data_IF_624269526620
#
_entry.id   IF_624269526620
#
_cell.length_a   1.000
_cell.length_b   1.000
_cell.length_c   1.000
_cell.angle_alpha   90.00
_cell.angle_beta   90.00
_cell.angle_gamma   90.00
#
_symmetry.space_group_name_H-M   'P 1'
#
loop_
_entity.id
_entity.type
_entity.pdbx_description
1 polymer ?
#
# COMPACT_ATOMS: atom_id res chain seq x y z
N UNK A 1 -8.01 -36.44 15.00
CA UNK A 1 -8.36 -35.17 14.52
C UNK A 1 -6.93 -34.11 14.25
N UNK A 2 -6.83 -33.59 12.81
CA UNK A 2 -6.28 -32.82 12.19
C UNK A 2 -7.01 -31.49 12.59
N UNK A 3 -6.31 -30.51 13.16
CA UNK A 3 -6.45 -29.12 12.99
C UNK A 3 -6.24 -28.54 12.14
N UNK A 4 -7.61 -27.58 11.45
CA UNK A 4 -7.42 -27.04 10.70
C UNK A 4 -6.93 -25.79 10.70
N UNK A 5 -5.97 -25.96 9.76
CA UNK A 5 -4.79 -24.92 9.93
C UNK A 5 -5.24 -23.79 9.20
N UNK A 6 -6.13 -23.08 9.65
CA UNK A 6 -6.66 -21.70 8.66
C UNK A 6 -5.32 -21.19 9.45
N UNK A 7 -5.53 -19.40 8.17
CA UNK A 7 -4.31 -18.46 8.45
C UNK A 7 -5.05 -18.07 9.64
N UNK A 8 -3.77 -17.57 10.37
CA UNK A 8 -3.87 -16.85 12.16
C UNK A 8 -3.74 -15.24 11.96
N UNK A 9 -4.44 -14.46 12.69
CA UNK A 9 -4.39 -12.70 12.45
C UNK A 9 -4.11 -12.29 13.96
N UNK A 10 -2.86 -12.03 14.18
CA UNK A 10 -1.97 -11.32 15.39
C UNK A 10 -2.12 -9.75 15.15
N UNK A 11 -3.02 -9.23 16.13
CA UNK A 11 -2.84 -7.60 15.97
C UNK A 11 -1.75 -7.03 16.97
N UNK A 12 -0.80 -5.76 17.11
CA UNK A 12 -0.18 -5.96 17.84
C UNK A 12 0.23 -4.10 17.56
N UNK A 13 1.26 -3.33 18.07
CA UNK A 13 1.45 -1.84 17.69
C UNK A 13 2.93 -2.07 18.11
N UNK A 14 3.95 -1.44 16.69
CA UNK A 14 4.80 -1.19 16.71
C UNK A 14 5.27 0.10 17.73
N UNK A 15 6.08 -0.14 18.43
CA UNK A 15 6.22 1.60 19.52
C UNK A 15 7.52 1.76 19.46
N UNK A 16 7.48 2.24 18.75
CA UNK A 16 9.23 3.14 18.41
C UNK A 16 9.29 4.71 18.08
N UNK A 17 10.43 5.10 18.11
CA UNK A 17 10.49 6.38 17.66
C UNK A 17 9.77 7.59 17.96
N UNK A 18 8.92 7.46 19.50
CA UNK A 18 7.91 8.08 19.70
C UNK A 18 5.87 7.81 18.35
N UNK A 19 6.10 6.84 17.70
CA UNK A 19 5.02 6.35 17.08
C UNK A 19 4.58 5.23 17.65
N UNK A 20 3.21 5.07 17.50
CA UNK A 20 2.45 3.59 17.82
C UNK A 20 1.56 3.38 16.76
N UNK A 21 2.46 2.83 16.02
CA UNK A 21 1.38 2.17 14.63
C UNK A 21 0.80 0.89 14.89
N UNK A 22 -0.39 0.83 14.50
CA UNK A 22 -1.45 -0.08 14.38
C UNK A 22 -1.33 -1.39 13.44
N UNK A 23 -0.97 -2.46 14.01
CA UNK A 23 -0.54 -3.57 13.14
C UNK A 23 -1.33 -4.74 13.15
N UNK A 24 -1.21 -5.49 12.08
CA UNK A 24 -1.62 -6.81 11.97
C UNK A 24 -0.94 -7.66 10.80
N UNK A 25 -0.79 -9.00 11.77
CA UNK A 25 -0.31 -10.12 10.84
C UNK A 25 -0.50 -11.03 10.40
N UNK A 26 -0.59 -11.83 9.31
CA UNK A 26 -1.24 -13.02 8.83
C UNK A 26 -0.39 -13.62 8.46
N UNK A 27 -0.41 -15.10 9.21
CA UNK A 27 0.71 -15.98 8.86
C UNK A 27 -0.41 -17.43 9.14
N UNK A 28 -0.25 -18.44 8.38
CA UNK A 28 -0.49 -20.06 8.56
C UNK A 28 -0.03 -20.49 9.72
N UNK A 29 1.57 -19.87 10.09
CA UNK A 29 2.29 -20.93 11.31
C UNK A 29 2.29 -19.80 12.34
N UNK A 30 2.73 -20.46 13.57
CA UNK A 30 2.94 -19.84 15.04
C UNK A 30 4.24 -19.25 14.85
N UNK A 31 5.08 -19.39 13.89
CA UNK A 31 6.37 -19.39 13.94
C UNK A 31 6.50 -17.89 14.22
N UNK A 32 7.35 -17.57 15.01
CA UNK A 32 8.54 -16.57 14.81
C UNK A 32 9.24 -15.21 14.40
N UNK A 33 8.98 -16.29 13.71
CA UNK A 33 10.18 -15.30 12.06
C UNK A 33 9.37 -16.23 10.87
N UNK A 34 9.82 -15.14 9.89
CA UNK A 34 9.33 -15.41 8.56
C UNK A 34 10.24 -15.52 7.44
N UNK A 35 10.55 -16.33 6.67
CA UNK A 35 11.78 -16.30 5.53
C UNK A 35 11.45 -14.30 4.69
N UNK A 36 9.79 -14.94 4.47
CA UNK A 36 9.63 -13.99 3.42
C UNK A 36 8.28 -13.03 4.06
N UNK A 37 8.16 -11.76 4.11
CA UNK A 37 7.16 -10.94 4.54
C UNK A 37 6.71 -9.61 3.67
N UNK A 38 5.27 -9.97 2.83
CA UNK A 38 4.71 -8.89 2.64
C UNK A 38 4.34 -8.07 3.18
N UNK A 39 4.88 -6.58 2.95
CA UNK A 39 4.00 -5.72 3.61
C UNK A 39 2.94 -5.24 2.95
N UNK A 40 1.56 -5.20 3.32
CA UNK A 40 0.56 -4.87 2.58
C UNK A 40 -0.08 -3.63 2.80
N UNK A 41 -0.47 -2.51 1.73
CA UNK A 41 -0.85 -1.38 2.25
C UNK A 41 -2.00 -0.92 1.23
N UNK A 42 -2.88 -0.12 1.67
CA UNK A 42 -4.32 0.38 1.39
C UNK A 42 -4.43 1.92 0.72
N UNK A 43 -5.29 1.85 0.42
CA UNK A 43 -5.44 3.39 -0.26
C UNK A 43 -6.18 4.75 0.90
N UNK A 44 -6.66 5.83 0.38
CA UNK A 44 -6.68 6.67 1.20
C UNK A 44 -8.62 6.28 1.89
N UNK A 45 -9.07 6.17 3.08
CA UNK A 45 -10.15 5.93 3.35
C UNK A 45 -10.04 4.46 4.22
N UNK A 46 -9.20 3.74 3.70
CA UNK A 46 -9.48 2.09 4.33
C UNK A 46 -8.74 1.96 5.76
N UNK A 47 -8.19 0.88 5.72
CA UNK A 47 -7.75 0.65 7.37
C UNK A 47 -6.89 -1.36 7.51
N UNK A 48 -6.02 -1.41 8.04
CA UNK A 48 -5.83 -2.39 8.32
C UNK A 48 -6.52 -3.78 8.51
N UNK A 49 -7.99 -3.90 8.74
CA UNK A 49 -8.79 -5.16 8.03
C UNK A 49 -9.70 -5.01 6.83
N UNK A 50 -8.85 -4.42 5.86
CA UNK A 50 -9.17 -4.02 4.58
C UNK A 50 -9.52 -5.75 3.63
N UNK A 51 -10.59 -5.98 3.50
CA UNK A 51 -10.72 -7.48 3.07
C UNK A 51 -10.12 -7.59 1.80
N UNK A 52 -9.43 -7.03 0.64
CA UNK A 52 -8.84 -7.53 -0.14
C UNK A 52 -7.72 -7.67 0.14
N UNK A 53 -7.10 -7.19 1.32
CA UNK A 53 -5.88 -7.37 2.33
C UNK A 53 -5.55 -8.61 2.51
N UNK A 54 -6.89 -8.87 3.18
CA UNK A 54 -7.01 -10.79 3.91
C UNK A 54 -7.16 -11.97 2.83
N UNK A 55 -7.61 -10.95 1.68
CA UNK A 55 -8.07 -12.35 1.00
C UNK A 55 -6.52 -12.28 -0.29
N UNK A 56 -6.17 -11.65 -0.02
CA UNK A 56 -4.48 -12.15 -0.70
C UNK A 56 -3.52 -12.48 0.17
N UNK A 57 -3.74 -12.29 1.85
CA UNK A 57 -3.14 -12.62 2.60
C UNK A 57 -3.08 -14.15 2.88
N UNK A 58 -4.68 -14.69 3.09
CA UNK A 58 -4.73 -16.04 2.45
C UNK A 58 -4.48 -16.63 1.71
N UNK A 59 -4.04 -16.29 0.39
CA UNK A 59 -3.83 -16.64 -1.01
C UNK A 59 -2.48 -16.96 -0.96
N UNK A 60 -1.53 -15.62 -0.44
CA UNK A 60 -0.47 -16.37 -0.64
C UNK A 60 0.27 -17.31 0.44
N UNK A 61 -0.29 -16.83 1.50
CA UNK A 61 0.37 -17.81 2.93
C UNK A 61 -0.30 -19.13 2.68
N UNK A 62 -1.31 -19.62 2.05
CA UNK A 62 -1.68 -20.58 1.87
C UNK A 62 -0.62 -21.44 0.51
N UNK A 63 -0.08 -20.88 -0.31
CA UNK A 63 0.50 -21.24 -1.33
C UNK A 63 1.68 -21.34 -0.82
N UNK A 64 2.26 -20.36 -0.28
CA UNK A 64 4.02 -20.37 0.48
C UNK A 64 4.34 -20.45 1.41
N UNK A 65 4.97 -21.45 1.88
CA UNK A 65 5.36 -21.47 3.36
C UNK A 65 6.03 -20.60 3.94
N UNK A 66 6.42 -20.33 5.15
CA UNK A 66 7.30 -19.04 5.65
C UNK A 66 6.70 -17.78 5.15
N UNK A 67 6.29 -17.45 4.37
CA UNK A 67 5.49 -16.38 4.13
C UNK A 67 4.24 -15.59 5.19
N UNK A 68 4.51 -14.03 5.30
CA UNK A 68 3.71 -13.26 6.22
C UNK A 68 3.37 -12.39 5.77
N UNK A 69 2.12 -11.74 5.95
CA UNK A 69 1.82 -10.58 5.57
C UNK A 69 1.38 -9.71 6.52
N UNK A 70 2.42 -8.33 6.85
CA UNK A 70 1.90 -7.04 7.74
C UNK A 70 1.27 -6.26 7.00
N UNK A 71 0.22 -5.56 7.76
CA UNK A 71 -0.70 -4.31 7.50
C UNK A 71 -0.82 -3.84 8.46
N UNK A 72 -1.02 -2.36 8.15
CA UNK A 72 -0.67 -1.57 9.47
C UNK A 72 -1.69 -0.32 8.89
N UNK A 73 -2.78 0.79 10.44
CA UNK A 73 -3.26 1.63 9.70
C UNK A 73 -2.18 2.99 9.75
N UNK A 74 -2.37 3.64 8.44
CA UNK A 74 -1.74 4.70 8.15
C UNK A 74 -2.11 5.82 9.15
N UNK A 75 -1.47 6.95 9.08
CA UNK A 75 -1.72 8.18 10.31
C UNK A 75 -3.10 8.66 9.88
N UNK A 76 -3.95 9.22 11.06
CA UNK A 76 -5.20 9.46 10.61
C UNK A 76 -6.46 7.99 10.74
N UNK A 77 -5.85 6.61 10.15
CA UNK A 77 -6.64 5.73 9.59
C UNK A 77 -7.11 4.87 10.36
N UNK A 78 -8.60 4.20 10.53
CA UNK A 78 -8.49 2.50 10.92
C UNK A 78 -8.72 3.41 12.91
N UNK A 79 -7.73 2.27 13.49
CA UNK A 79 -7.46 2.81 15.08
C UNK A 79 -6.48 3.54 15.42
N UNK A 80 -5.53 4.07 14.49
CA UNK A 80 -4.85 5.12 14.85
C UNK A 80 -4.89 6.48 15.61
N UNK A 81 -4.27 6.93 15.98
CA UNK A 81 -4.18 7.60 17.16
C UNK A 81 -4.46 9.21 16.73
N UNK A 82 -3.56 9.72 15.69
CA UNK A 82 -3.65 10.52 14.95
C UNK A 82 -5.34 10.85 14.33
N UNK A 83 -5.46 12.54 14.06
CA UNK A 83 -6.60 13.40 13.45
C UNK A 83 -6.17 13.61 12.02
N UNK A 84 -4.83 14.26 12.19
CA UNK A 84 -4.46 14.41 10.71
C UNK A 84 -3.94 14.01 9.79
N UNK A 85 -4.33 13.80 8.89
CA UNK A 85 -3.22 12.89 7.57
C UNK A 85 -2.10 13.88 7.07
N UNK A 86 -0.90 12.88 7.15
CA UNK A 86 0.47 13.87 6.94
C UNK A 86 0.88 12.53 5.98
N UNK A 87 1.29 13.01 4.71
CA UNK A 87 2.04 11.95 3.71
C UNK A 87 3.56 11.62 4.65
N UNK A 88 4.06 12.47 5.03
CA UNK A 88 5.59 12.03 5.85
C UNK A 88 5.56 11.61 6.93
N UNK A 89 4.26 11.14 7.43
CA UNK A 89 4.24 10.39 8.65
C UNK A 89 4.11 9.20 7.94
N UNK A 90 3.41 8.77 7.38
CA UNK A 90 2.91 7.67 6.45
C UNK A 90 4.50 7.02 5.50
N UNK A 91 4.89 7.75 5.56
CA UNK A 91 6.98 7.85 4.83
C UNK A 91 7.36 6.66 6.64
N UNK A 92 6.97 7.39 7.69
CA UNK A 92 7.77 6.95 8.78
C UNK A 92 6.83 5.71 8.90
N UNK A 93 5.93 5.75 8.92
CA UNK A 93 5.36 4.14 9.79
C UNK A 93 5.04 3.30 8.25
N UNK A 94 5.42 3.49 7.36
CA UNK A 94 5.82 2.67 5.84
C UNK A 94 7.58 2.10 6.43
N UNK A 95 8.13 3.03 7.07
CA UNK A 95 9.87 2.75 7.36
C UNK A 95 9.61 1.70 8.95
N UNK A 96 9.20 1.55 9.62
CA UNK A 96 9.22 1.00 11.10
C UNK A 96 9.00 -0.21 10.78
N UNK A 97 7.46 -0.39 9.71
CA UNK A 97 6.87 -1.63 9.24
C UNK A 97 7.99 -2.54 8.58
N UNK A 98 8.68 -1.48 7.87
CA UNK A 98 10.52 -2.45 7.05
C UNK A 98 11.09 -2.55 7.91
N UNK A 99 11.68 -2.02 8.90
CA UNK A 99 12.20 -2.49 10.46
C UNK A 99 11.69 -3.19 10.98
N UNK A 100 10.62 -3.51 11.43
CA UNK A 100 10.10 -4.32 12.20
C UNK A 100 10.03 -5.98 11.34
N UNK A 101 9.65 -5.98 10.05
CA UNK A 101 10.14 -7.19 9.18
C UNK A 101 11.41 -7.27 9.34
N UNK A 102 12.05 -6.72 8.97
CA UNK A 102 13.67 -7.56 9.08
C UNK A 102 14.13 -7.69 10.11
N UNK A 103 13.53 -7.00 11.51
CA UNK A 103 14.48 -7.08 12.97
C UNK A 103 13.88 -8.43 13.90
N UNK A 104 12.04 -8.16 13.76
CA UNK A 104 11.51 -8.12 14.61
C UNK A 104 11.00 -9.94 14.12
N UNK A 105 10.42 -9.83 12.78
CA UNK A 105 10.06 -10.84 12.23
C UNK A 105 11.15 -12.26 11.43
N UNK A 106 12.19 -11.23 11.02
CA UNK A 106 13.75 -12.16 10.83
C UNK A 106 13.37 -12.35 9.26
N UNK A 107 12.71 -11.08 8.68
CA UNK A 107 12.18 -11.36 6.88
C UNK A 107 13.85 -11.52 6.24
N UNK A 108 14.24 -12.64 5.92
CA UNK A 108 15.49 -12.41 4.38
C UNK A 108 15.05 -12.15 3.33
N UNK A 109 13.76 -11.87 2.58
CA UNK A 109 13.31 -11.55 1.58
C UNK A 109 12.00 -10.57 1.81
N UNK A 110 11.63 -9.05 1.53
CA UNK A 110 10.78 -8.11 1.59
C UNK A 110 10.22 -7.82 0.39
N UNK A 111 8.48 -8.00 0.68
CA UNK A 111 7.96 -7.56 -0.69
C UNK A 111 6.50 -6.47 -0.55
N UNK A 112 6.57 -5.31 -1.56
CA UNK A 112 5.72 -4.55 -1.19
C UNK A 112 4.27 -5.03 -2.04
N UNK A 113 2.96 -5.14 -1.49
CA UNK A 113 1.61 -4.90 -2.31
C UNK A 113 0.96 -3.88 -1.65
N UNK A 114 1.09 -2.85 -2.44
CA UNK A 114 0.56 -1.27 -2.24
C UNK A 114 -0.75 -1.18 -3.24
N UNK A 115 -2.19 -0.35 -2.49
CA UNK A 115 -3.04 0.19 -3.69
C UNK A 115 -3.01 1.78 -3.38
N UNK A 116 -3.39 2.33 -4.71
CA UNK A 116 -3.89 3.42 -4.61
C UNK A 116 -2.83 4.99 -4.08
N UNK A 117 -3.23 5.58 -2.63
CA UNK A 117 -2.46 6.13 -2.08
C UNK A 117 -1.51 5.06 -1.34
N UNK A 118 -1.71 4.34 -0.46
CA UNK A 118 -0.45 3.58 -0.68
C UNK A 118 0.48 2.94 -1.20
N UNK A 119 0.37 3.06 -2.87
CA UNK A 119 1.02 2.74 -4.21
C UNK A 119 2.03 4.34 -4.40
N UNK A 120 1.52 5.07 -3.92
CA UNK A 120 1.87 6.62 -4.07
C UNK A 120 3.08 6.69 -2.84
N UNK A 121 2.87 5.95 -1.62
CA UNK A 121 3.44 6.23 -0.82
C UNK A 121 5.13 4.84 -0.78
N UNK A 122 4.40 4.02 -1.31
CA UNK A 122 5.46 2.68 -1.76
C UNK A 122 6.81 3.76 -3.33
N UNK A 123 6.16 4.41 -3.58
CA UNK A 123 6.86 5.25 -4.60
C UNK A 123 7.90 5.77 -4.04
N UNK A 124 6.96 6.51 -3.79
CA UNK A 124 8.22 7.59 -3.02
C UNK A 124 9.19 7.14 -1.42
N UNK A 125 8.95 5.93 -1.29
CA UNK A 125 9.93 5.46 -0.53
C UNK A 125 10.81 4.92 -1.55
N UNK A 126 10.60 4.62 -2.20
CA UNK A 126 11.59 4.13 -2.89
C UNK A 126 12.90 5.06 -3.82
N UNK A 127 12.02 6.13 -4.12
CA UNK A 127 12.75 7.47 -4.56
C UNK A 127 13.75 8.06 -3.08
N UNK A 128 13.21 8.28 -2.34
CA UNK A 128 13.39 8.93 -1.16
C UNK A 128 14.48 8.33 -0.20
N UNK A 129 14.08 7.17 0.41
CA UNK A 129 14.92 6.39 1.17
C UNK A 129 15.59 5.28 0.66
N UNK A 130 15.02 4.43 -0.60
CA UNK A 130 15.68 3.47 -1.14
C UNK A 130 14.68 1.98 -1.29
N UNK A 131 15.18 0.99 -2.02
CA UNK A 131 14.85 -0.17 -2.43
C UNK A 131 15.18 -1.22 -1.07
N UNK A 132 13.76 -1.69 -0.51
CA UNK A 132 14.58 -2.70 0.70
C UNK A 132 13.83 -4.15 0.15
N UNK A 133 12.66 -3.73 -0.57
CA UNK A 133 11.92 -4.95 -1.37
C UNK A 133 12.29 -5.32 -2.61
N UNK A 134 11.91 -7.04 -2.34
CA UNK A 134 12.57 -7.78 -3.49
C UNK A 134 11.64 -7.62 -5.05
N UNK A 135 10.84 -7.46 -4.55
CA UNK A 135 9.46 -7.07 -5.50
C UNK A 135 8.38 -6.20 -4.83
N UNK A 136 7.82 -5.75 -5.44
CA UNK A 136 6.83 -4.65 -5.88
C UNK A 136 5.45 -4.68 -6.42
N UNK A 137 4.14 -5.33 -6.15
CA UNK A 137 3.10 -5.06 -6.92
C UNK A 137 2.10 -3.67 -6.40
N UNK A 138 2.19 -2.73 -6.87
CA UNK A 138 1.16 -1.49 -6.95
C UNK A 138 0.08 -1.54 -7.55
N UNK A 139 -1.38 -1.66 -6.99
CA UNK A 139 -2.79 -1.36 -8.06
C UNK A 139 -3.00 -0.56 -7.99
N UNK A 140 -3.69 0.40 -8.70
CA UNK A 140 -3.99 1.18 -8.93
C UNK A 140 -3.31 3.10 -8.48
N UNK A 141 -1.85 2.69 -8.22
CA UNK A 141 -1.24 3.44 -7.62
C UNK A 141 -1.76 4.80 -8.15
N UNK A 142 -1.96 5.43 -6.94
CA UNK A 142 -1.87 6.80 -7.37
C UNK A 142 -0.75 7.65 -7.61
N UNK A 143 -0.76 7.80 -9.10
CA UNK A 143 0.71 8.44 -9.95
C UNK A 143 0.62 9.86 -9.43
N UNK A 144 -0.33 10.61 -9.87
CA UNK A 144 -0.55 12.20 -9.48
C UNK A 144 -1.29 12.38 -8.11
N UNK A 145 -0.65 11.56 -6.97
CA UNK A 145 -1.15 11.93 -6.26
C UNK A 145 -1.91 13.51 -5.62
N UNK A 146 -1.29 13.94 -5.89
CA UNK A 146 -1.86 15.42 -5.80
C UNK A 146 -3.48 16.23 -6.64
N UNK A 147 -3.19 15.39 -7.75
CA UNK A 147 -4.50 15.54 -8.86
C UNK A 147 -5.57 14.82 -7.92
N UNK A 148 -5.42 13.47 -7.97
CA UNK A 148 -6.10 12.47 -7.09
C UNK A 148 -6.71 12.96 -5.95
N UNK A 149 -5.97 13.43 -4.87
CA UNK A 149 -6.65 14.01 -3.89
C UNK A 149 -6.96 15.28 -3.82
N UNK A 150 -6.72 16.32 -4.56
CA UNK A 150 -7.70 17.42 -4.58
C UNK A 150 -8.83 16.97 -5.11
N UNK A 151 -9.36 16.51 -6.04
CA UNK A 151 -10.30 15.98 -6.73
C UNK A 151 -11.19 15.27 -5.63
N UNK A 152 -11.07 14.83 -4.58
CA UNK A 152 -12.17 14.61 -3.85
C UNK A 152 -12.22 15.68 -2.60
N UNK A 153 -11.99 16.56 -3.26
CA UNK A 153 -12.49 17.92 -2.09
C UNK A 153 -12.89 18.64 -3.37
N UNK A 154 -14.33 19.73 -3.03
CA UNK A 154 -15.13 20.42 -3.14
C UNK A 154 -14.31 22.15 -3.25
N UNK A 155 -14.77 23.00 -3.90
CA UNK A 155 -13.77 24.12 -4.41
C UNK A 155 -13.90 24.74 -2.74
N UNK A 156 -15.16 25.00 -2.13
CA UNK A 156 -15.23 25.93 -1.29
C UNK A 156 -14.24 24.89 0.01
N UNK A 157 -14.12 23.78 -0.33
CA UNK A 157 -13.43 23.16 1.05
C UNK A 157 -11.74 23.16 0.46
N UNK A 158 -11.24 23.36 -0.92
CA UNK A 158 -10.06 23.59 -1.30
C UNK A 158 -9.67 25.55 -0.66
N UNK A 159 -10.54 26.09 -0.90
CA UNK A 159 -10.50 27.95 -0.80
C UNK A 159 -10.30 27.83 0.68
N UNK A 160 -11.07 26.99 1.71
CA UNK A 160 -11.27 26.99 3.08
C UNK A 160 -9.40 26.38 3.58
N UNK A 161 -9.21 25.61 3.02
CA UNK A 161 -7.56 24.80 2.90
C UNK A 161 -6.44 25.99 2.67
N UNK A 162 -6.33 26.77 1.37
CA UNK A 162 -5.90 27.57 1.52
C UNK A 162 -6.07 29.14 1.84
N UNK A 163 -7.06 29.41 3.09
CA UNK A 163 -6.90 30.10 4.23
C UNK A 163 -6.67 29.62 5.30
N UNK A 164 -6.04 28.94 5.41
CA UNK A 164 -5.55 28.35 6.44
C UNK A 164 -6.25 26.84 7.75
N UNK A 165 -7.55 27.12 7.01
CA UNK A 165 -8.34 26.33 7.60
C UNK A 165 -8.29 24.49 7.22
N UNK A 166 -8.58 23.50 8.65
CA UNK A 166 -8.58 22.27 8.12
C UNK A 166 -9.92 21.98 7.70
N UNK A 167 -9.89 20.74 6.71
CA UNK A 167 -11.22 19.94 6.24
C UNK A 167 -10.89 18.83 7.07
N UNK A 168 -12.19 18.21 7.28
CA UNK A 168 -12.56 16.62 7.38
C UNK A 168 -12.79 15.93 6.64
N UNK A 169 -12.29 15.10 5.50
CA UNK A 169 -12.76 13.96 4.82
C UNK A 169 -12.53 12.58 5.59
N UNK A 170 -13.20 11.76 4.51
CA UNK A 170 -12.95 9.85 4.43
C UNK A 170 -14.43 9.52 5.10
N UNK A 171 -14.47 8.38 4.86
CA UNK A 171 -15.81 7.44 4.42
C UNK A 171 -15.91 6.98 5.92
N UNK A 172 -15.63 5.95 6.64
CA UNK A 172 -16.17 5.03 8.04
C UNK A 172 -15.35 6.27 8.93
N UNK A 173 -14.16 6.77 9.17
CA UNK A 173 -13.45 7.60 9.87
C UNK A 173 -13.23 8.90 9.05
N UNK A 174 -12.91 10.08 9.76
CA UNK A 174 -12.55 11.54 8.89
C UNK A 174 -11.59 11.74 9.16
N UNK A 175 -10.60 12.17 8.70
CA UNK A 175 -9.26 12.26 8.66
C UNK A 175 -9.94 13.97 8.59
N UNK A 176 -8.13 14.60 9.32
CA UNK A 176 -8.37 16.00 8.71
C UNK A 176 -7.32 16.33 7.89
N UNK A 177 -7.46 17.16 6.96
CA UNK A 177 -6.78 17.83 6.10
C UNK A 177 -6.39 19.21 6.01
N UNK A 178 -5.33 19.79 5.98
CA UNK A 178 -4.30 20.54 5.75
C UNK A 178 -4.04 21.54 4.07
N UNK A 179 -3.60 22.56 4.54
CA UNK A 179 -2.72 23.07 3.58
C UNK A 179 -1.21 22.24 2.90
N UNK A 180 -1.37 21.95 4.07
CA UNK A 180 0.60 21.20 4.32
C UNK A 180 0.69 20.39 3.59
N UNK A 181 -0.33 19.20 3.81
CA UNK A 181 -0.54 18.10 3.28
C UNK A 181 -0.50 18.33 1.82
N UNK A 182 -1.18 19.34 0.94
CA UNK A 182 -1.08 19.32 -0.17
C UNK A 182 0.45 19.87 -1.42
N UNK A 183 0.97 20.67 -0.43
CA UNK A 183 1.76 21.22 -0.56
C UNK A 183 3.19 20.09 -0.57
N UNK A 184 3.09 19.21 0.30
CA UNK A 184 3.64 18.15 0.36
C UNK A 184 3.58 17.09 -0.39
N UNK A 185 2.37 16.76 -1.64
CA UNK A 185 1.88 15.63 -1.95
C UNK A 185 2.41 16.48 -3.87
N UNK A 186 2.54 17.88 -3.95
CA UNK A 186 3.28 18.64 -5.08
C UNK A 186 4.38 18.44 -4.91
N UNK A 187 5.31 18.78 -3.65
CA UNK A 187 6.54 18.83 -3.55
C UNK A 187 7.45 17.56 -3.71
N UNK A 188 6.62 16.63 -3.70
CA UNK A 188 7.70 15.12 -3.78
C UNK A 188 6.18 14.07 -4.68
N UNK A 189 6.23 14.84 -6.22
CA UNK A 189 5.44 14.20 -7.05
C UNK A 189 6.23 12.92 -7.40
N UNK A 190 6.18 11.81 -7.79
CA UNK A 190 6.66 10.49 -7.70
C UNK A 190 7.04 10.40 -9.01
N UNK A 191 6.38 10.85 -10.20
CA UNK A 191 6.45 11.44 -11.32
C UNK A 191 8.24 11.94 -11.84
N UNK A 192 8.52 12.91 -11.07
CA UNK A 192 9.70 13.17 -11.08
C UNK A 192 10.86 12.82 -11.15
N UNK A 193 10.99 11.03 -10.51
CA UNK A 193 11.69 10.34 -10.23
C UNK A 193 11.83 9.11 -11.50
N UNK A 194 13.51 8.43 -11.48
CA UNK A 194 13.56 7.65 -12.20
C UNK A 194 13.13 6.71 -11.24
N UNK A 195 12.74 5.30 -12.02
CA UNK A 195 12.92 3.68 -11.62
C UNK A 195 13.12 2.79 -12.22
N UNK A 196 14.09 2.97 -13.35
CA UNK A 196 14.52 2.09 -13.93
C UNK A 196 15.71 0.79 -13.40
N UNK A 197 16.72 1.26 -12.48
CA UNK A 197 16.80 0.15 -11.38
C UNK A 197 15.99 -1.35 -10.81
N UNK A 198 15.00 -0.80 -10.71
CA UNK A 198 13.82 -1.16 -9.96
C UNK A 198 12.84 -2.07 -11.16
N UNK A 199 12.79 -1.42 -12.03
CA UNK A 199 11.63 -1.40 -13.10
C UNK A 199 11.52 -3.08 -13.11
N UNK A 200 12.14 -4.07 -13.52
CA UNK A 200 11.78 -5.49 -13.73
C UNK A 200 11.37 -5.90 -12.30
N UNK A 201 11.64 -5.40 -11.21
CA UNK A 201 10.76 -5.71 -9.60
C UNK A 201 9.24 -4.99 -9.32
N UNK A 202 9.16 -4.42 -10.55
CA UNK A 202 7.48 -3.46 -9.91
C UNK A 202 6.87 -4.37 -10.80
N UNK A 203 5.56 -4.57 -10.66
CA UNK A 203 4.19 -4.67 -11.41
C UNK A 203 3.69 -3.42 -10.66
N UNK A 204 3.23 -3.56 -11.81
CA UNK A 204 1.91 -2.27 -12.21
C UNK A 204 0.39 -3.22 -12.59
N UNK A 205 -0.77 -3.05 -11.61
CA UNK A 205 -1.85 -3.58 -11.76
C UNK A 205 -3.32 -2.34 -12.06
N UNK A 206 -3.97 -2.29 -12.80
CA UNK A 206 -4.69 -1.01 -13.12
C UNK A 206 -5.90 -1.46 -13.65
N UNK A 207 -7.33 -0.72 -13.03
CA UNK A 207 -8.95 -1.35 -13.72
C UNK A 207 -8.76 -0.35 -14.85
N UNK A 208 -9.27 -0.81 -15.82
CA UNK A 208 -9.45 -0.55 -17.03
C UNK A 208 -10.86 0.81 -16.96
N UNK A 209 -11.46 0.89 -15.79
CA UNK A 209 -12.31 1.49 -15.39
C UNK A 209 -12.74 2.51 -14.14
N UNK A 210 -11.06 2.19 -13.85
CA UNK A 210 -10.73 3.44 -12.62
C UNK A 210 -11.38 4.72 -13.07
N UNK A 211 -12.04 4.76 -12.20
CA UNK A 211 -12.67 5.99 -12.17
C UNK A 211 -12.56 7.50 -11.34
N UNK A 212 -11.16 6.97 -9.99
CA UNK A 212 -10.67 7.42 -9.37
C UNK A 212 -8.99 8.07 -9.69
N UNK A 213 -8.28 6.63 -10.25
CA UNK A 213 -7.05 7.10 -10.99
C UNK A 213 -6.84 6.53 -11.99
N UNK A 214 -6.76 8.34 -13.49
CA UNK A 214 -6.72 7.77 -14.69
C UNK A 214 -5.54 6.54 -15.26
N UNK A 215 -6.19 5.48 -15.84
CA UNK A 215 -5.61 4.40 -16.36
C UNK A 215 -4.16 5.11 -16.67
N UNK A 216 -4.56 6.30 -17.74
CA UNK A 216 -2.98 6.80 -18.80
C UNK A 216 -2.40 7.33 -17.91
N UNK A 217 -2.53 8.13 -16.66
CA UNK A 217 -1.23 8.40 -15.55
C UNK A 217 -0.17 7.11 -14.83
N UNK A 218 -1.16 6.14 -15.08
CA UNK A 218 -0.56 5.22 -14.68
C UNK A 218 0.45 4.15 -16.00
N UNK A 219 -0.71 4.48 -16.92
CA UNK A 219 0.51 3.44 -18.28
C UNK A 219 1.73 4.56 -18.71
N UNK A 220 1.36 6.21 -19.17
CA UNK A 220 2.40 7.19 -18.96
C UNK A 220 3.38 6.91 -18.13
N UNK A 221 3.31 6.75 -16.72
CA UNK A 221 4.32 6.33 -15.57
C UNK A 221 5.06 4.85 -16.20
N UNK A 222 4.62 3.59 -16.16
CA UNK A 222 4.83 2.43 -16.68
C UNK A 222 5.88 2.86 -18.11
N UNK A 223 5.30 3.33 -19.14
CA UNK A 223 6.03 3.38 -20.35
C UNK A 223 7.29 4.50 -19.89
N UNK A 224 7.54 5.64 -19.54
CA UNK A 224 8.47 6.30 -18.91
C UNK A 224 9.26 5.60 -18.03
N UNK A 225 9.00 4.38 -17.21
CA UNK A 225 9.99 3.95 -16.21
C UNK A 225 10.13 2.51 -16.75
N UNK A 226 9.30 1.78 -17.87
CA UNK A 226 9.56 0.55 -18.50
C UNK A 226 9.51 -0.55 -17.56
N UNK A 227 7.97 -0.07 -16.80
CA UNK A 227 7.58 -0.81 -16.23
C UNK A 227 6.79 -1.55 -16.17
N UNK A 228 6.07 -3.19 -16.31
CA UNK A 228 5.08 -4.12 -16.68
C UNK A 228 4.24 -3.51 -16.02
N UNK A 229 2.73 -3.29 -16.87
CA UNK A 229 1.98 -2.73 -16.39
C UNK A 229 0.21 -3.64 -16.93
N UNK A 230 -0.38 -4.55 -16.18
CA UNK A 230 -1.07 -5.58 -16.57
C UNK A 230 -2.32 -4.86 -16.12
N UNK A 231 -3.35 -4.39 -17.31
CA UNK A 231 -4.73 -3.47 -17.40
C UNK A 231 -5.46 -4.62 -17.40
N UNK A 232 -6.76 -4.18 -16.44
CA UNK A 232 -7.73 -5.16 -16.05
C UNK A 232 -9.26 -4.81 -16.27
N UNK A 233 -9.35 -5.29 -17.89
CA UNK A 233 -10.65 -5.33 -18.21
C UNK A 233 -11.87 -5.53 -17.09
N UNK A 234 -13.25 -4.95 -16.99
CA UNK A 234 -13.76 -4.63 -16.27
C UNK A 234 -13.62 -4.21 -14.70
N UNK A 235 -12.31 -3.83 -14.61
CA UNK A 235 -11.98 -3.45 -12.79
C UNK A 235 -12.23 -2.16 -13.00
N UNK A 236 -13.04 -1.64 -11.88
CA UNK A 236 -12.67 -0.04 -11.37
C UNK A 236 -11.70 0.15 -10.43
N UNK A 237 -11.82 1.63 -9.59
CA UNK A 237 -10.73 1.58 -8.92
C UNK A 237 -10.19 0.57 -7.50
N UNK A 238 -12.14 0.15 -6.89
CA UNK A 238 -11.78 -0.80 -5.98
C UNK A 238 -11.58 -2.47 -6.50
N UNK A 239 -11.74 -2.46 -7.98
CA UNK A 239 -11.77 -3.99 -7.55
C UNK A 239 -13.44 -4.89 -7.24
N UNK A 240 -14.47 -3.97 -7.43
CA UNK A 240 -15.49 -4.51 -7.15
C UNK A 240 -16.11 -5.85 -8.09
N UNK A 241 -16.02 -5.78 -9.40
CA UNK A 241 -15.79 -7.10 -9.84
C UNK A 241 -15.16 -8.35 -9.37
N UNK A 242 -15.63 -9.30 -8.66
CA UNK A 242 -14.79 -10.40 -7.86
C UNK A 242 -14.04 -11.16 -8.68
N UNK A 243 -14.07 -11.58 -10.08
CA UNK A 243 -13.23 -12.13 -11.22
C UNK A 243 -12.34 -11.18 -11.27
N UNK A 244 -11.85 -10.08 -11.77
CA UNK A 244 -10.93 -8.88 -11.19
C UNK A 244 -10.41 -9.08 -10.56
N UNK A 245 -10.77 -8.92 -9.20
CA UNK A 245 -10.01 -9.27 -7.94
C UNK A 245 -8.98 -10.13 -8.00
N UNK A 246 -10.31 -11.56 -7.97
CA UNK A 246 -9.28 -13.03 -8.06
C UNK A 246 -8.21 -12.82 -9.11
N UNK A 247 -8.43 -12.84 -10.27
CA UNK A 247 -7.42 -12.13 -11.26
C UNK A 247 -6.21 -11.21 -10.60
N UNK A 248 -6.72 -10.29 -10.12
CA UNK A 248 -5.27 -9.76 -10.03
C UNK A 248 -4.54 -9.97 -8.74
N UNK A 249 -5.20 -10.52 -7.60
CA UNK A 249 -4.77 -11.36 -6.56
C UNK A 249 -3.71 -12.47 -6.94
N UNK A 250 -4.39 -13.52 -8.02
CA UNK A 250 -3.91 -14.07 -8.42
C UNK A 250 -2.57 -13.51 -9.08
N UNK A 251 -2.24 -12.91 -9.94
CA UNK A 251 -1.09 -12.26 -10.37
C UNK A 251 -0.06 -11.65 -9.26
N UNK A 252 -0.79 -10.80 -8.54
CA UNK A 252 -0.02 -10.64 -7.21
C UNK A 252 0.45 -11.83 -6.85
N UNK A 253 0.21 -12.66 -6.42
CA UNK A 253 0.90 -13.98 -6.10
C UNK A 253 1.62 -14.88 -6.22
N UNK A 254 1.56 -14.72 -7.79
CA UNK A 254 2.71 -14.91 -8.87
C UNK A 254 4.15 -14.35 -8.81
N UNK A 255 3.46 -13.10 -8.89
CA UNK A 255 4.84 -11.96 -9.41
C UNK A 255 5.51 -12.07 -7.81
N UNK A 256 4.65 -12.19 -6.33
CA UNK A 256 5.52 -12.05 -5.30
C UNK A 256 6.02 -13.55 -4.54
N UNK A 257 6.28 -14.50 -5.91
CA UNK A 257 6.96 -16.13 -5.28
C UNK A 257 8.31 -15.67 -4.89
N UNK A 258 8.52 -16.95 -4.16
CA UNK A 258 9.68 -17.28 -3.69
C UNK A 258 10.65 -16.95 -4.51
N UNK A 259 12.33 -16.72 -4.15
CA UNK A 259 13.21 -17.25 -5.08
C UNK A 259 13.47 -18.39 -5.56
N UNK A 260 13.74 -18.94 -6.62
CA UNK A 260 14.02 -20.36 -6.85
C UNK A 260 14.95 -20.51 -6.27
N UNK A 261 14.57 -21.95 -5.26
CA UNK A 261 15.56 -22.39 -4.61
C UNK A 261 16.83 -23.02 -5.33
N UNK A 262 18.25 -22.28 -5.58
CA UNK A 262 19.57 -23.24 -6.02
C UNK A 262 19.69 -24.61 -5.90
#
# INVERSE_FOLDING_TARGET
MKAQDGMKEKYFNINEQGQSVRCKLYSHDNARSFESVVIATYGFGGNKDNHPIAKFAERITSKYKGYAVLTFDWPAHGNDGRKKMSAPESMEYLDLAVSYAKQQLGATYLYLYSTSYGGYIGLRYLAEVGNPFRRIVLRCPAIDAYGVMRATFTDDELHALSRGKKVLKGFERKSEFDQEFFDDLKEHDVRTHEYFDVADDILLIHGMRDDVVPLQDTQKFADDNVIELLAVEKADHPFSNPDAMDFAIGETVKFLAPPDRE
#
